data_IF_492514449423
#
_entry.id   IF_492514449423
#
_cell.length_a   1.000
_cell.length_b   1.000
_cell.length_c   1.000
_cell.angle_alpha   90.00
_cell.angle_beta   90.00
_cell.angle_gamma   90.00
#
_symmetry.space_group_name_H-M   'P 1'
#
loop_
_entity.id
_entity.type
_entity.pdbx_description
1 polymer ?
#
# COMPACT_ATOMS: atom_id res chain seq x y z
N UNK A 1 -6.56 40.12 -33.77
CA UNK A 1 -5.22 40.61 -33.01
C UNK A 1 -5.29 39.78 -32.23
N UNK A 2 -6.28 39.98 -30.93
CA UNK A 2 -6.05 39.34 -29.70
C UNK A 2 -6.47 37.87 -29.22
N UNK A 3 -6.55 36.87 -30.23
CA UNK A 3 -6.39 34.94 -30.16
C UNK A 3 -5.22 34.79 -30.08
N UNK A 4 -4.42 35.46 -30.94
CA UNK A 4 -2.83 35.27 -30.95
C UNK A 4 -1.81 35.33 -29.33
N UNK A 5 -2.49 36.57 -28.61
CA UNK A 5 -1.76 36.82 -27.29
C UNK A 5 -2.78 36.10 -26.55
N UNK A 6 -3.72 35.77 -26.40
CA UNK A 6 -4.08 33.88 -25.85
C UNK A 6 -3.67 33.22 -25.62
N UNK A 7 -3.05 32.49 -26.89
CA UNK A 7 -2.48 31.76 -27.14
C UNK A 7 -1.17 31.33 -26.07
N UNK A 8 -0.09 32.54 -26.28
CA UNK A 8 0.95 32.67 -25.95
C UNK A 8 1.07 32.73 -24.26
N UNK A 9 -0.35 32.87 -23.55
CA UNK A 9 -0.42 32.40 -22.00
C UNK A 9 -0.77 31.25 -21.72
N UNK A 10 -1.00 30.31 -22.63
CA UNK A 10 -1.38 29.19 -22.37
C UNK A 10 0.04 28.27 -21.71
N UNK A 11 0.80 28.53 -20.45
CA UNK A 11 1.38 27.85 -19.70
C UNK A 11 1.23 26.31 -19.63
N UNK A 12 2.42 25.23 -20.46
CA UNK A 12 1.54 24.23 -19.45
C UNK A 12 1.93 23.78 -18.01
N UNK A 13 0.89 23.88 -16.98
CA UNK A 13 0.99 23.40 -16.13
C UNK A 13 1.33 21.99 -15.83
N UNK A 14 3.03 21.87 -15.26
CA UNK A 14 3.37 20.03 -15.37
C UNK A 14 3.22 19.94 -14.19
N UNK A 15 2.26 19.31 -13.97
CA UNK A 15 2.23 18.66 -12.37
C UNK A 15 3.16 17.60 -12.07
N UNK A 16 4.25 17.87 -11.65
CA UNK A 16 5.39 17.15 -11.40
C UNK A 16 5.07 16.60 -9.78
N UNK A 17 4.58 15.04 -9.91
CA UNK A 17 4.41 14.66 -8.45
C UNK A 17 5.74 14.33 -7.67
N UNK A 18 6.03 14.74 -6.81
CA UNK A 18 6.99 14.89 -5.81
C UNK A 18 7.19 13.06 -5.82
N UNK A 19 9.02 13.21 -5.66
CA UNK A 19 9.47 12.03 -6.01
C UNK A 19 9.31 10.57 -5.16
N UNK A 20 9.16 11.13 -3.99
CA UNK A 20 8.58 10.36 -2.87
C UNK A 20 7.16 10.00 -2.62
N UNK A 21 6.16 10.25 -3.79
CA UNK A 21 4.79 10.22 -3.93
C UNK A 21 4.25 9.48 -5.09
N UNK A 22 3.87 8.43 -5.28
CA UNK A 22 2.80 7.53 -6.04
C UNK A 22 1.10 7.80 -6.17
N UNK A 23 0.45 8.49 -6.90
CA UNK A 23 -0.87 8.97 -7.33
C UNK A 23 -1.72 7.98 -7.81
N UNK A 24 -2.56 7.31 -7.26
CA UNK A 24 -3.14 6.07 -8.06
C UNK A 24 -4.64 6.52 -7.63
N UNK A 25 -5.78 6.59 -9.28
CA UNK A 25 -6.92 7.09 -9.16
C UNK A 25 -7.53 5.52 -9.12
N UNK A 26 -8.33 5.30 -8.43
CA UNK A 26 -9.22 3.86 -7.50
C UNK A 26 -10.15 4.44 -7.29
N UNK A 27 -12.05 3.86 -7.91
CA UNK A 27 -13.00 3.85 -8.12
C UNK A 27 -12.98 3.25 -6.45
N UNK A 28 -13.61 3.97 -5.36
CA UNK A 28 -13.73 3.46 -4.00
C UNK A 28 -15.00 3.68 -3.75
N UNK A 29 -16.34 3.62 -4.83
CA UNK A 29 -17.53 3.66 -4.10
C UNK A 29 -18.10 2.15 -3.89
N UNK A 30 -17.62 1.60 -4.25
CA UNK A 30 -18.00 -0.01 -3.68
C UNK A 30 -17.82 -0.07 -2.25
N UNK A 31 -16.51 0.74 -1.63
CA UNK A 31 -16.16 0.15 -0.54
C UNK A 31 -17.42 0.60 0.20
N UNK A 32 -17.67 -0.74 1.14
CA UNK A 32 -18.50 -0.75 2.43
C UNK A 32 -17.86 -0.31 3.65
N UNK A 33 -16.74 -1.62 3.49
CA UNK A 33 -16.01 -1.65 4.98
C UNK A 33 -14.57 -1.37 4.46
N UNK A 34 -13.71 -1.08 5.19
CA UNK A 34 -12.22 -1.25 5.69
C UNK A 34 -11.65 -2.20 6.76
N UNK A 35 -12.50 -2.19 7.81
CA UNK A 35 -12.50 -3.21 8.55
C UNK A 35 -12.15 -4.66 7.86
N UNK A 36 -10.47 -4.95 8.12
CA UNK A 36 -10.23 -6.57 7.06
C UNK A 36 -11.10 -7.56 7.37
N UNK A 37 -12.17 -7.50 8.86
CA UNK A 37 -13.21 -8.57 8.84
C UNK A 37 -14.33 -8.67 8.37
N UNK A 38 -14.78 -7.46 7.77
CA UNK A 38 -15.88 -7.41 6.91
C UNK A 38 -15.68 -6.47 5.32
N UNK A 39 -14.40 -6.64 5.24
CA UNK A 39 -13.72 -6.46 3.84
C UNK A 39 -14.17 -7.68 2.51
N UNK A 40 -15.70 -7.33 2.47
CA UNK A 40 -16.16 -8.18 1.02
C UNK A 40 -15.58 -7.82 -0.18
N UNK A 41 -15.92 -6.43 -0.35
CA UNK A 41 -15.91 -6.37 -1.89
C UNK A 41 -14.44 -5.91 -2.10
N UNK A 42 -14.52 -6.04 -4.12
CA UNK A 42 -13.05 -6.44 -4.32
C UNK A 42 -12.03 -4.90 -3.90
N UNK A 43 -12.89 -3.77 -3.97
CA UNK A 43 -12.09 -2.63 -4.03
C UNK A 43 -11.37 -2.75 -2.49
N UNK A 44 -12.26 -2.90 -1.36
CA UNK A 44 -11.29 -3.33 -0.21
C UNK A 44 -10.35 -4.24 -0.17
N UNK A 45 -10.75 -5.24 -0.48
CA UNK A 45 -9.30 -6.56 -0.36
C UNK A 45 -8.34 -5.87 -1.03
N UNK A 46 -8.65 -4.94 -2.22
CA UNK A 46 -7.46 -4.46 -2.78
C UNK A 46 -6.67 -2.95 -2.10
N UNK A 47 -7.43 -2.75 -0.98
CA UNK A 47 -7.28 -1.37 0.37
C UNK A 47 -6.64 -2.27 1.14
N UNK A 48 -7.16 -2.64 1.42
CA UNK A 48 -7.09 -3.31 3.08
C UNK A 48 -5.46 -3.60 3.57
N UNK A 49 -4.84 -4.04 2.66
CA UNK A 49 -3.32 -5.02 2.95
C UNK A 49 -2.25 -3.79 2.61
N UNK A 50 -2.65 -2.59 2.17
CA UNK A 50 -2.24 -1.07 1.73
C UNK A 50 -2.50 -0.64 3.32
N UNK A 51 -3.21 -0.91 4.21
CA UNK A 51 -3.51 0.27 5.20
C UNK A 51 -3.35 -1.00 6.49
N UNK A 52 -3.54 -2.47 6.54
CA UNK A 52 -2.99 -3.29 7.50
C UNK A 52 -1.56 -4.15 7.05
N UNK A 53 -0.98 -4.31 8.60
CA UNK A 53 0.15 -4.85 8.26
C UNK A 53 -0.19 -6.08 8.40
N UNK A 54 0.17 -7.59 7.67
CA UNK A 54 0.36 -9.06 7.68
C UNK A 54 0.93 -9.33 9.04
N UNK A 55 1.33 -10.88 9.37
CA UNK A 55 1.89 -11.24 10.15
C UNK A 55 2.93 -12.13 8.91
N UNK A 56 2.69 -12.37 8.13
CA UNK A 56 3.00 -13.50 7.25
C UNK A 56 2.43 -12.55 5.40
N UNK A 57 3.30 -12.84 4.45
CA UNK A 57 3.01 -12.90 3.52
C UNK A 57 3.43 -13.98 1.80
N UNK A 58 2.87 -14.07 1.06
CA UNK A 58 3.69 -14.78 0.02
C UNK A 58 5.21 -14.12 -0.20
N UNK A 59 5.75 -15.47 -0.52
CA UNK A 59 7.23 -14.63 -1.08
C UNK A 59 6.93 -14.15 -2.74
N UNK A 60 7.62 -13.17 -2.74
CA UNK A 60 7.64 -12.61 -3.96
C UNK A 60 8.44 -13.47 -4.97
N UNK A 61 9.03 -13.93 -5.26
CA UNK A 61 9.68 -14.91 -6.03
C UNK A 61 8.88 -16.70 -5.93
N UNK A 62 8.83 -17.07 -5.03
CA UNK A 62 7.44 -17.93 -5.04
C UNK A 62 6.35 -18.01 -4.09
N UNK A 63 5.20 -17.75 -4.84
CA UNK A 63 3.77 -17.18 -4.27
C UNK A 63 3.42 -18.38 -3.22
N UNK A 64 3.97 -19.92 -3.46
CA UNK A 64 3.60 -21.04 -3.21
C UNK A 64 4.48 -20.72 -1.36
N UNK A 65 5.06 -20.39 -1.16
CA UNK A 65 5.95 -20.36 -0.11
C UNK A 65 5.24 -18.99 0.72
N UNK A 66 4.70 -19.16 2.08
CA UNK A 66 4.33 -18.64 3.28
C UNK A 66 5.74 -18.18 3.79
N UNK A 67 6.08 -16.66 3.96
CA UNK A 67 7.08 -16.71 5.06
C UNK A 67 6.31 -15.12 5.20
N UNK A 68 7.22 -14.99 7.11
CA UNK A 68 6.80 -13.93 8.19
C UNK A 68 7.09 -12.22 6.88
N UNK A 69 6.10 -11.51 7.46
CA UNK A 69 6.43 -10.23 7.44
C UNK A 69 7.71 -9.71 7.92
N UNK A 70 8.72 -9.16 6.53
CA UNK A 70 10.07 -8.68 6.90
C UNK A 70 9.91 -7.29 8.04
N UNK A 71 8.69 -6.55 7.87
CA UNK A 71 8.69 -5.29 8.55
C UNK A 71 8.28 -5.58 9.96
N UNK A 72 8.17 -6.92 10.23
CA UNK A 72 7.67 -7.18 11.51
C UNK A 72 8.80 -7.81 11.88
N UNK A 73 8.78 -6.68 13.19
CA UNK A 73 9.85 -7.74 14.31
C UNK A 73 9.40 -8.40 15.64
N UNK A 74 9.00 -9.63 15.21
CA UNK A 74 8.05 -10.57 16.18
C UNK A 74 8.70 -10.34 17.35
N UNK A 75 8.29 -9.81 18.97
CA UNK A 75 8.73 -9.80 20.33
C UNK A 75 7.94 -10.97 20.94
N UNK A 76 8.80 -12.48 20.09
CA UNK A 76 8.83 -13.64 20.98
C UNK A 76 9.73 -14.20 21.27
N UNK A 77 9.67 -13.92 23.05
CA UNK A 77 10.75 -14.80 23.58
C UNK A 77 11.85 -15.30 23.08
N UNK A 78 12.82 -14.83 23.03
CA UNK A 78 14.30 -15.18 23.37
C UNK A 78 14.07 -16.47 24.74
N UNK A 79 14.41 -17.50 23.87
CA UNK A 79 14.55 -19.04 24.49
C UNK A 79 15.74 -18.69 25.63
N UNK A 80 15.71 -18.68 27.09
CA UNK A 80 16.77 -18.89 27.74
C UNK A 80 17.27 -19.98 27.96
N UNK A 81 17.85 -20.71 26.95
CA UNK A 81 18.23 -21.59 27.73
C UNK A 81 18.66 -21.54 29.07
N UNK A 82 18.28 -22.11 30.28
CA UNK A 82 18.81 -22.42 31.39
C UNK A 82 19.70 -23.64 31.60
N UNK A 83 20.45 -23.35 32.14
CA UNK A 83 21.89 -24.44 31.86
C UNK A 83 21.93 -24.70 33.49
N UNK A 84 20.66 -25.43 34.07
CA UNK A 84 21.19 -26.12 35.12
C UNK A 84 19.74 -27.27 35.51
N UNK A 85 20.89 -28.56 35.71
CA UNK A 85 20.02 -29.77 36.46
C UNK A 85 21.32 -30.73 35.60
#
# INVERSE_FOLDING_TARGET
MPLLLLSALSAAAHAATPPNTLVVAQGLDDIVSLDPAEANELSSIQTVPSLYQRLVQPDRNNPEKIVPDPRRKLAGRSGGENPDH
#
